data_IF_254267657359
#
_entry.id   IF_254267657359
#
_cell.length_a   1.000
_cell.length_b   1.000
_cell.length_c   1.000
_cell.angle_alpha   90.00
_cell.angle_beta   90.00
_cell.angle_gamma   90.00
#
_symmetry.space_group_name_H-M   'P 1'
#
loop_
_entity.id
_entity.type
_entity.pdbx_description
1 polymer ?
#
# COMPACT_ATOMS: atom_id res chain seq x y z
N UNK A 1 -10.10 12.66 -24.34
CA UNK A 1 -10.70 11.89 -23.58
C UNK A 1 -10.92 11.75 -22.49
N UNK A 2 -11.96 12.01 -21.85
CA UNK A 2 -12.23 12.85 -20.71
C UNK A 2 -11.90 11.63 -19.77
N UNK A 3 -11.00 11.68 -18.59
CA UNK A 3 -10.61 11.26 -17.16
C UNK A 3 -11.39 11.31 -16.18
N UNK A 4 -12.61 9.83 -16.41
CA UNK A 4 -13.17 9.82 -14.68
C UNK A 4 -12.15 9.65 -14.14
N UNK A 5 -12.00 10.62 -13.64
CA UNK A 5 -11.72 10.69 -12.50
C UNK A 5 -12.60 10.00 -11.39
N UNK A 6 -12.65 8.53 -10.56
CA UNK A 6 -12.95 8.33 -9.81
C UNK A 6 -13.12 8.56 -8.46
N UNK A 7 -14.32 9.13 -8.05
CA UNK A 7 -14.23 10.11 -7.07
C UNK A 7 -13.57 9.28 -5.92
N UNK A 8 -12.52 9.80 -5.25
CA UNK A 8 -11.64 8.41 -4.21
C UNK A 8 -11.95 9.39 -3.34
N UNK A 9 -13.22 8.80 -2.96
CA UNK A 9 -13.43 8.62 -1.47
C UNK A 9 -12.73 8.73 -0.53
N UNK A 10 -12.49 9.86 0.75
CA UNK A 10 -11.30 10.04 1.65
C UNK A 10 -10.91 8.83 2.19
N UNK A 11 -10.08 8.16 2.17
CA UNK A 11 -9.58 7.07 3.15
C UNK A 11 -9.38 7.92 4.13
N UNK A 12 -10.29 7.16 5.72
CA UNK A 12 -10.01 7.51 6.95
C UNK A 12 -9.81 6.46 7.80
N UNK A 13 -8.48 6.31 8.67
CA UNK A 13 -8.32 5.39 9.40
C UNK A 13 -9.29 5.19 10.13
N UNK A 14 -9.90 3.67 10.41
CA UNK A 14 -11.25 3.61 11.04
C UNK A 14 -12.26 2.89 10.64
N UNK A 15 -12.03 3.33 9.57
CA UNK A 15 -13.07 2.64 7.86
C UNK A 15 -13.37 1.25 7.90
N UNK A 16 -13.94 0.57 8.05
CA UNK A 16 -14.27 -0.76 7.52
C UNK A 16 -13.76 -1.13 6.01
N UNK A 17 -13.55 -2.06 5.77
CA UNK A 17 -13.36 -2.88 4.31
C UNK A 17 -13.32 -4.11 4.47
N UNK A 18 -13.62 -4.71 3.11
CA UNK A 18 -13.89 -6.06 2.44
C UNK A 18 -12.83 -6.53 1.27
N UNK A 19 -12.16 -7.23 2.20
CA UNK A 19 -10.77 -7.62 0.67
C UNK A 19 -10.81 -9.26 0.96
N UNK A 20 -10.98 -9.76 0.32
CA UNK A 20 -10.73 -11.27 -0.41
C UNK A 20 -12.33 -12.06 0.41
N UNK A 21 -13.52 -11.71 0.56
CA UNK A 21 -14.46 -11.77 1.16
C UNK A 21 -14.11 -11.90 2.79
N UNK A 22 -13.10 -10.83 3.40
CA UNK A 22 -12.64 -10.53 4.74
C UNK A 22 -13.09 -9.03 5.37
N UNK A 23 -14.03 -9.03 6.15
CA UNK A 23 -13.77 -7.49 7.12
C UNK A 23 -12.69 -7.13 7.68
N UNK A 24 -11.85 -6.18 7.08
CA UNK A 24 -11.12 -5.25 8.23
C UNK A 24 -10.73 -4.05 8.64
N UNK A 25 -10.35 -3.56 9.72
CA UNK A 25 -9.97 -1.98 9.90
C UNK A 25 -9.00 -1.32 9.06
N UNK A 26 -8.68 -0.45 8.24
CA UNK A 26 -8.40 0.67 7.38
C UNK A 26 -7.21 0.96 9.02
N UNK A 27 -6.00 0.89 9.12
CA UNK A 27 -5.07 1.20 10.23
C UNK A 27 -4.26 2.59 9.43
N UNK A 28 -3.84 2.01 8.28
CA UNK A 28 -2.43 3.09 7.33
C UNK A 28 -2.88 3.22 5.99
N UNK A 29 -2.10 3.78 5.71
CA UNK A 29 -2.28 4.43 4.42
C UNK A 29 -0.39 3.91 3.56
N UNK A 30 -0.34 3.33 2.62
CA UNK A 30 1.16 2.71 1.91
C UNK A 30 1.07 3.24 0.46
N UNK A 31 2.04 3.66 0.48
CA UNK A 31 2.50 3.54 -1.27
C UNK A 31 3.97 2.64 -1.40
N UNK A 32 3.91 2.36 -2.87
CA UNK A 32 5.13 1.65 -3.60
C UNK A 32 6.51 3.04 -3.08
N UNK A 33 7.72 2.43 -2.74
CA UNK A 33 8.71 2.78 -2.50
C UNK A 33 9.18 2.80 -3.69
N UNK A 34 9.53 4.05 -4.37
CA UNK A 34 10.17 4.33 -5.95
C UNK A 34 11.66 4.37 -5.52
N UNK A 35 12.28 3.34 -5.83
CA UNK A 35 13.50 2.94 -5.90
C UNK A 35 14.89 4.37 -6.55
N UNK A 36 15.12 4.61 -5.76
CA UNK A 36 15.84 6.09 -6.74
C UNK A 36 17.77 5.03 -6.79
N UNK A 37 18.30 5.62 -7.80
CA UNK A 37 19.06 4.56 -8.46
C UNK A 37 20.71 5.06 -7.10
N UNK A 38 20.94 3.81 -7.13
CA UNK A 38 22.41 4.05 -6.08
C UNK A 38 23.81 4.44 -7.31
N UNK A 39 23.84 5.49 -6.56
CA UNK A 39 25.16 6.44 -6.91
C UNK A 39 26.43 5.84 -7.27
N UNK A 40 26.63 5.19 -6.14
CA UNK A 40 27.87 4.39 -6.26
C UNK A 40 28.16 2.93 -7.24
N UNK A 41 28.62 2.98 -8.71
CA UNK A 41 28.44 1.83 -9.53
C UNK A 41 28.55 0.15 -8.84
N UNK A 42 29.45 0.17 -8.18
CA UNK A 42 29.78 -1.43 -7.44
C UNK A 42 28.93 -1.63 -6.83
N UNK A 43 28.02 -1.04 -5.67
CA UNK A 43 26.81 -1.22 -4.89
C UNK A 43 25.43 -1.52 -5.81
N UNK A 44 25.43 -0.64 -7.50
CA UNK A 44 24.64 -0.84 -8.19
C UNK A 44 24.49 -1.77 -8.83
N UNK A 45 25.39 -2.69 -9.38
CA UNK A 45 25.83 -3.93 -9.83
C UNK A 45 25.25 -5.21 -8.31
N UNK A 46 26.10 -4.57 -7.46
CA UNK A 46 25.99 -5.93 -6.14
C UNK A 46 24.21 -5.78 -6.22
N UNK A 47 23.89 -4.61 -5.94
CA UNK A 47 22.12 -4.99 -5.91
C UNK A 47 21.04 -5.10 -6.94
N UNK A 48 21.69 -4.70 -8.31
CA UNK A 48 21.16 -5.55 -9.31
C UNK A 48 21.21 -6.82 -9.47
N UNK A 49 22.26 -7.65 -8.84
CA UNK A 49 22.33 -8.88 -9.14
C UNK A 49 21.55 -9.57 -7.97
N UNK A 50 21.28 -8.67 -7.11
CA UNK A 50 20.77 -9.44 -5.53
C UNK A 50 19.03 -9.37 -6.18
N UNK A 51 19.04 -8.32 -6.39
CA UNK A 51 17.24 -7.89 -7.26
C UNK A 51 16.93 -9.08 -8.09
N UNK A 52 17.82 -9.48 -8.99
CA UNK A 52 17.79 -10.37 -9.90
C UNK A 52 17.15 -11.92 -9.31
N UNK A 53 18.58 -12.16 -8.53
CA UNK A 53 18.24 -13.76 -7.98
C UNK A 53 16.62 -13.64 -7.20
N UNK A 54 15.98 -12.70 -6.39
CA UNK A 54 15.30 -12.94 -5.66
C UNK A 54 14.10 -12.26 -6.87
N UNK A 55 13.95 -11.66 -7.53
CA UNK A 55 12.94 -11.91 -8.93
C UNK A 55 13.02 -13.42 -9.40
N UNK A 56 14.29 -13.80 -9.64
CA UNK A 56 14.27 -15.11 -9.94
C UNK A 56 13.24 -16.19 -9.39
N UNK A 57 13.27 -15.85 -7.78
CA UNK A 57 12.51 -17.15 -6.74
C UNK A 57 10.91 -16.59 -6.91
N UNK A 58 10.56 -15.70 -7.41
CA UNK A 58 9.36 -15.56 -7.70
C UNK A 58 7.84 -16.10 -9.23
N UNK A 59 7.18 -16.49 -8.41
CA UNK A 59 6.33 -17.15 -9.85
C UNK A 59 6.50 -16.24 -11.16
N UNK A 60 6.29 -16.44 -12.29
CA UNK A 60 6.16 -15.83 -13.80
C UNK A 60 4.95 -14.41 -13.60
N UNK A 61 4.90 -13.54 -13.81
CA UNK A 61 4.26 -12.28 -13.56
C UNK A 61 4.42 -11.82 -12.55
N UNK A 62 5.49 -12.50 -11.43
CA UNK A 62 5.28 -11.72 -10.72
C UNK A 62 6.18 -10.77 -9.88
N UNK A 63 5.99 -9.46 -9.37
CA UNK A 63 7.15 -8.80 -8.45
C UNK A 63 6.91 -8.83 -7.54
N UNK A 64 7.65 -8.21 -6.24
CA UNK A 64 8.07 -7.90 -5.22
C UNK A 64 7.93 -5.99 -5.37
N UNK A 65 6.74 -5.72 -4.33
CA UNK A 65 6.37 -4.17 -3.82
C UNK A 65 7.20 -4.07 -2.46
N UNK A 66 8.01 -3.01 -2.78
CA UNK A 66 8.28 -2.85 -1.15
C UNK A 66 7.58 -1.38 -0.41
N UNK A 67 6.80 -1.07 0.68
CA UNK A 67 5.60 -0.15 0.95
C UNK A 67 6.17 0.68 1.92
N UNK A 68 6.12 1.77 1.59
CA UNK A 68 6.51 2.44 2.75
C UNK A 68 4.67 3.03 3.18
N UNK A 69 5.20 3.76 4.78
CA UNK A 69 3.63 4.71 5.08
C UNK A 69 3.62 5.79 4.40
N UNK A 70 2.54 6.45 4.01
CA UNK A 70 2.37 7.89 3.40
C UNK A 70 1.16 8.64 3.08
N UNK A 71 0.91 9.82 2.69
CA UNK A 71 -0.35 10.17 2.91
C UNK A 71 -1.55 9.44 2.85
N UNK A 72 -2.87 9.95 3.18
CA UNK A 72 -3.76 9.20 1.89
C UNK A 72 -3.95 9.80 1.15
N UNK A 73 -3.53 10.64 0.55
CA UNK A 73 -3.45 11.14 -0.86
C UNK A 73 -2.05 10.09 -1.64
N UNK A 74 -1.62 10.07 -1.35
CA UNK A 74 -0.38 9.67 -1.82
C UNK A 74 -0.91 7.94 -1.87
N UNK A 75 -1.40 7.02 -1.37
CA UNK A 75 -1.74 6.01 -1.24
C UNK A 75 -2.66 5.26 -2.20
N UNK A 76 -1.59 3.91 -2.52
CA UNK A 76 -1.79 2.98 -3.25
C UNK A 76 -2.59 1.75 -2.47
N UNK A 77 -2.09 1.84 -0.98
CA UNK A 77 -2.40 0.41 -0.76
C UNK A 77 -3.24 0.65 0.50
N UNK A 78 -3.60 0.29 1.38
CA UNK A 78 -4.05 0.19 2.58
C UNK A 78 -3.28 -1.53 3.37
N UNK A 79 -3.61 -0.52 5.17
CA UNK A 79 -3.19 -1.49 6.02
C UNK A 79 -4.55 -2.29 7.06
N UNK A 80 -4.95 -3.27 6.88
CA UNK A 80 -5.67 -3.65 7.93
C UNK A 80 -5.83 -4.19 9.18
N UNK A 81 -6.27 -4.00 9.87
CA UNK A 81 -6.57 -4.94 11.31
C UNK A 81 -7.90 -6.22 11.18
N UNK A 82 -7.60 -7.25 11.39
CA UNK A 82 -8.62 -8.48 11.09
C UNK A 82 -8.10 -9.72 11.37
N UNK A 83 -8.77 -10.35 11.15
CA UNK A 83 -8.22 -11.88 11.00
C UNK A 83 -6.78 -11.95 10.19
N UNK A 84 -5.99 -11.94 10.71
CA UNK A 84 -4.54 -12.30 10.25
C UNK A 84 -4.40 -10.67 9.73
N UNK A 85 -4.52 -10.00 10.00
CA UNK A 85 -4.00 -8.38 9.23
C UNK A 85 -4.07 -8.68 7.70
N UNK A 86 -3.93 -7.66 7.06
CA UNK A 86 -3.72 -7.41 5.33
C UNK A 86 -3.04 -6.29 5.38
N UNK A 87 -2.95 -6.34 3.97
CA UNK A 87 -2.56 -5.33 2.69
C UNK A 87 -3.10 -5.58 1.55
N UNK A 88 -3.99 -4.48 0.99
CA UNK A 88 -4.36 -4.27 0.20
C UNK A 88 -4.35 -3.21 -1.08
N UNK A 89 -4.51 -3.18 -2.05
CA UNK A 89 -5.04 -2.50 -2.94
C UNK A 89 -6.19 -1.74 -3.01
N UNK A 90 -6.25 -0.29 -3.26
CA UNK A 90 -6.90 0.54 -2.78
C UNK A 90 -8.14 0.57 -3.58
N UNK A 91 -7.76 -0.20 -5.04
CA UNK A 91 -8.68 -0.83 -5.98
C UNK A 91 -9.05 -2.19 -5.86
N UNK A 92 -8.93 -2.92 -4.95
CA UNK A 92 -9.25 -4.25 -4.80
C UNK A 92 -9.98 -4.19 -3.37
N UNK A 93 -10.82 -3.35 -2.93
CA UNK A 93 -11.36 -3.01 -1.43
C UNK A 93 -12.91 -2.39 -1.75
N UNK A 94 -13.48 -2.64 -0.78
CA UNK A 94 -14.97 -2.08 -0.80
C UNK A 94 -15.56 -1.83 0.33
N UNK A 95 -15.42 -0.53 0.60
CA UNK A 95 -16.23 0.43 1.74
C UNK A 95 -17.09 -0.13 2.16
N UNK A 96 -17.18 -0.68 3.91
CA UNK A 96 -17.89 -1.55 4.29
C UNK A 96 -17.95 -0.35 5.32
N UNK A 97 -18.48 0.58 5.81
CA UNK A 97 -18.75 1.92 6.69
C UNK A 97 -17.12 1.72 7.70
N UNK A 98 -17.47 2.22 8.95
CA UNK A 98 -16.50 3.10 9.88
C UNK A 98 -16.90 1.53 10.94
N UNK A 99 -15.73 2.08 12.01
CA UNK A 99 -15.26 1.13 13.26
C UNK A 99 -16.57 1.97 14.08
N UNK A 100 -17.02 1.56 15.41
CA UNK A 100 -18.34 2.13 16.05
C UNK A 100 -17.55 2.57 16.83
N UNK A 101 -16.50 3.54 17.43
CA UNK A 101 -15.78 4.37 17.99
C UNK A 101 -16.01 5.91 17.96
N UNK A 102 -15.60 6.32 19.55
CA UNK A 102 -16.03 7.71 19.61
C UNK A 102 -15.10 8.63 18.60
N UNK A 103 -15.98 9.52 18.26
CA UNK A 103 -14.84 10.35 17.29
C UNK A 103 -13.48 10.75 17.95
N UNK A 104 -13.08 10.93 19.24
CA UNK A 104 -11.84 11.29 19.75
C UNK A 104 -11.11 10.10 19.75
N UNK A 105 -11.19 8.57 19.50
CA UNK A 105 -11.02 7.47 18.96
C UNK A 105 -10.95 7.90 18.07
N UNK A 106 -11.64 7.76 16.76
CA UNK A 106 -11.75 8.17 15.28
C UNK A 106 -9.98 8.66 15.02
N UNK A 107 -10.41 10.11 15.50
CA UNK A 107 -9.54 11.37 15.49
C UNK A 107 -8.12 11.10 15.95
N UNK A 108 -7.58 10.29 16.79
CA UNK A 108 -6.85 9.53 17.77
C UNK A 108 -6.08 8.80 16.63
N UNK A 109 -6.95 8.13 16.18
CA UNK A 109 -5.99 6.30 15.48
C UNK A 109 -6.04 7.55 13.85
N UNK A 110 -6.54 8.12 13.49
CA UNK A 110 -6.00 8.99 12.28
C UNK A 110 -5.10 9.77 12.41
N UNK A 111 -4.94 10.48 13.50
CA UNK A 111 -3.89 11.28 13.84
C UNK A 111 -2.43 10.74 13.78
N UNK A 112 -2.67 9.04 14.35
CA UNK A 112 -1.57 8.18 14.25
C UNK A 112 -1.03 8.22 12.76
N UNK A 113 -1.79 7.31 12.16
CA UNK A 113 -1.99 7.23 10.85
C UNK A 113 -1.23 8.46 9.96
N UNK A 114 -1.52 9.21 9.77
CA UNK A 114 -1.29 10.70 9.85
C UNK A 114 -0.07 11.13 9.77
N UNK A 115 0.94 10.85 11.35
CA UNK A 115 2.15 10.85 12.09
C UNK A 115 2.64 9.51 10.76
N UNK A 116 2.42 8.48 10.86
CA UNK A 116 3.01 7.19 10.18
C UNK A 116 3.75 7.86 8.75
N UNK A 117 2.84 8.49 7.81
CA UNK A 117 2.53 8.70 6.73
C UNK A 117 3.54 10.13 6.52
N UNK A 118 3.71 10.96 7.66
CA UNK A 118 4.58 11.71 7.33
C UNK A 118 5.79 11.32 7.58
N UNK A 119 6.01 10.65 8.44
CA UNK A 119 7.38 9.62 8.76
C UNK A 119 7.93 8.82 7.69
N UNK A 120 7.24 8.31 6.58
CA UNK A 120 7.54 7.97 5.56
C UNK A 120 8.13 6.64 5.99
N UNK A 121 8.18 5.73 6.64
CA UNK A 121 9.08 4.54 7.33
C UNK A 121 8.71 3.49 6.26
N UNK A 122 9.72 2.20 6.12
CA UNK A 122 9.14 0.76 5.27
C UNK A 122 8.44 0.70 6.21
N UNK A 123 6.97 -0.07 5.38
CA UNK A 123 6.38 -1.26 6.24
C UNK A 123 6.66 -2.49 6.14
N UNK A 124 6.42 -2.74 4.67
CA UNK A 124 6.30 -4.41 4.70
C UNK A 124 6.83 -4.24 3.37
N UNK A 125 6.76 -5.70 2.41
CA UNK A 125 7.13 -6.03 1.21
C UNK A 125 5.73 -6.67 1.10
N UNK A 126 5.36 -6.53 -0.15
CA UNK A 126 4.18 -7.49 -0.39
C UNK A 126 4.66 -8.27 -1.99
N UNK A 127 4.03 -9.29 -2.40
CA UNK A 127 4.24 -10.03 -3.74
C UNK A 127 3.00 -9.55 -4.71
N UNK A 128 2.81 -9.14 -6.31
CA UNK A 128 2.15 -8.15 -6.64
C UNK A 128 2.15 -9.04 -8.37
N UNK A 129 1.06 -9.22 -9.55
CA UNK A 129 0.96 -9.46 -10.43
C UNK A 129 2.07 -8.20 -11.12
N UNK A 130 2.93 -8.15 -12.41
CA UNK A 130 3.14 -7.49 -12.61
C UNK A 130 2.34 -6.87 -13.36
N UNK A 131 1.60 -5.18 -13.44
CA UNK A 131 0.92 -4.51 -13.93
C UNK A 131 1.17 -4.65 -15.59
N UNK A 132 0.40 -5.11 -16.46
CA UNK A 132 0.57 -5.39 -17.83
C UNK A 132 0.24 -4.15 -18.42
N UNK A 133 1.90 -3.39 -18.93
CA UNK A 133 1.14 -2.06 -19.39
C UNK A 133 -0.26 -2.15 -20.53
N UNK A 134 -0.89 -0.93 -20.08
CA UNK A 134 -2.08 -1.06 -21.33
C UNK A 134 -1.11 -1.09 -22.46
N UNK A 135 -1.63 -2.39 -23.68
CA UNK A 135 -1.42 -1.98 -24.65
C UNK A 135 -1.93 -0.61 -25.43
N UNK A 136 -1.43 0.38 -25.68
CA UNK A 136 -1.75 0.78 -26.38
C UNK A 136 -2.42 1.07 -28.09
#
# INVERSE_FOLDING_TARGET
MQHTLTPHLPLVAGMLFVHQGRKYRLNSFLCEVVEKPVENELLAELFAEWDAEVAASLPVGMRHIKLRYCLPQEATFVSGSGVGGCVAAIEEIQLDGMVEWSEQQLAEHHGQALRKGKLGLHSTTIIRPIAKPEVA
#
